data_IF_825251039740
#
_entry.id   IF_825251039740
#
_cell.length_a   1.000
_cell.length_b   1.000
_cell.length_c   1.000
_cell.angle_alpha   90.00
_cell.angle_beta   90.00
_cell.angle_gamma   90.00
#
_symmetry.space_group_name_H-M   'P 1'
#
loop_
_entity.id
_entity.type
_entity.pdbx_description
1 polymer ?
#
# COMPACT_ATOMS: atom_id res chain seq x y z
N UNK A 1 -12.33 -27.05 -7.60
CA UNK A 1 -12.62 -26.34 -8.91
C UNK A 1 -12.47 -24.87 -8.59
N UNK A 2 -11.46 -24.42 -9.04
CA UNK A 2 -11.60 -22.84 -9.15
C UNK A 2 -12.61 -22.26 -9.78
N UNK A 3 -13.66 -21.25 -9.14
CA UNK A 3 -14.01 -20.55 -9.62
C UNK A 3 -13.86 -19.30 -10.75
N UNK A 4 -14.02 -19.58 -11.81
CA UNK A 4 -13.92 -18.41 -12.98
C UNK A 4 -14.21 -16.75 -12.67
N UNK A 5 -14.72 -16.34 -11.32
CA UNK A 5 -14.51 -15.44 -11.00
C UNK A 5 -13.27 -15.08 -9.96
N UNK A 6 -12.95 -15.44 -9.56
CA UNK A 6 -11.82 -15.27 -8.51
C UNK A 6 -10.36 -15.31 -9.42
N UNK A 7 -10.50 -16.13 -10.54
CA UNK A 7 -9.32 -15.86 -11.78
C UNK A 7 -9.42 -14.28 -12.57
N UNK A 8 -10.39 -13.66 -12.84
CA UNK A 8 -10.72 -12.78 -13.19
C UNK A 8 -10.12 -11.55 -12.21
N UNK A 9 -10.52 -11.53 -10.65
CA UNK A 9 -10.32 -10.63 -9.72
C UNK A 9 -9.37 -10.45 -9.89
N UNK A 10 -8.70 -11.30 -9.85
CA UNK A 10 -7.38 -11.55 -9.83
C UNK A 10 -6.09 -10.81 -10.41
N UNK A 11 -6.70 -11.16 -11.94
CA UNK A 11 -6.23 -10.42 -12.89
C UNK A 11 -6.31 -8.69 -13.05
N UNK A 12 -7.55 -8.47 -13.00
CA UNK A 12 -7.86 -7.01 -12.21
C UNK A 12 -6.76 -6.23 -11.46
N UNK A 13 -6.52 -7.03 -10.30
CA UNK A 13 -6.27 -6.44 -9.23
C UNK A 13 -4.45 -6.24 -9.65
N UNK A 14 -3.78 -7.16 -9.99
CA UNK A 14 -2.54 -7.26 -10.44
C UNK A 14 -2.30 -6.30 -11.73
N UNK A 15 -3.12 -5.84 -13.01
CA UNK A 15 -2.74 -4.98 -14.36
C UNK A 15 -3.23 -3.68 -12.71
N UNK A 16 -4.13 -3.58 -12.40
CA UNK A 16 -4.26 -2.04 -11.56
C UNK A 16 -2.69 -1.76 -10.39
N UNK A 17 -2.33 -2.89 -9.62
CA UNK A 17 -1.17 -3.00 -9.55
C UNK A 17 0.51 -2.30 -10.06
N UNK A 18 0.13 -3.00 -11.34
CA UNK A 18 0.84 -2.40 -12.35
C UNK A 18 0.88 -1.26 -12.91
N UNK A 19 -0.09 -0.55 -13.10
CA UNK A 19 -0.53 0.37 -13.92
C UNK A 19 0.04 1.07 -12.83
N UNK A 20 -0.43 1.28 -11.81
CA UNK A 20 -0.13 2.49 -10.55
C UNK A 20 1.24 2.12 -10.31
N UNK A 21 2.12 1.26 -10.53
CA UNK A 21 3.72 0.83 -9.83
C UNK A 21 4.12 1.99 -11.00
N UNK A 22 3.69 1.62 -12.23
CA UNK A 22 4.34 2.36 -13.25
C UNK A 22 3.98 3.76 -13.58
N UNK A 23 2.67 4.27 -13.08
CA UNK A 23 2.35 6.00 -12.63
C UNK A 23 3.16 6.49 -11.30
N UNK A 24 4.11 5.59 -11.10
CA UNK A 24 4.58 6.29 -9.20
C UNK A 24 6.12 6.58 -10.35
N UNK A 25 6.50 5.53 -11.26
CA UNK A 25 7.78 6.02 -12.15
C UNK A 25 8.34 7.56 -12.04
N UNK A 26 6.69 8.32 -12.98
CA UNK A 26 7.05 10.00 -13.30
C UNK A 26 6.88 10.09 -12.25
N UNK A 27 6.57 9.67 -11.12
CA UNK A 27 6.25 10.38 -9.85
C UNK A 27 7.23 10.70 -8.75
N UNK A 28 8.22 9.91 -8.89
CA UNK A 28 9.75 10.02 -7.83
C UNK A 28 10.41 11.27 -8.55
N UNK A 29 11.05 11.43 -9.81
CA UNK A 29 11.61 12.45 -10.04
C UNK A 29 10.48 13.78 -10.21
N UNK A 30 9.58 14.16 -10.27
CA UNK A 30 8.44 14.67 -10.20
C UNK A 30 8.45 15.53 -8.69
N UNK A 31 8.29 14.86 -8.37
CA UNK A 31 8.50 15.14 -6.57
C UNK A 31 9.48 16.40 -6.12
N UNK A 32 11.15 15.32 -6.55
CA UNK A 32 12.20 16.14 -6.74
C UNK A 32 12.32 17.41 -7.33
N UNK A 33 11.64 17.64 -8.40
CA UNK A 33 11.45 19.24 -9.09
C UNK A 33 10.58 20.23 -8.27
N UNK A 34 9.25 19.64 -8.03
CA UNK A 34 7.84 19.83 -7.59
C UNK A 34 7.45 19.88 -6.28
N UNK A 35 7.92 21.05 -5.18
CA UNK A 35 7.84 20.93 -3.75
C UNK A 35 5.98 21.62 -3.43
N UNK A 36 5.35 20.98 -2.50
CA UNK A 36 4.05 21.56 -2.05
C UNK A 36 3.59 20.58 -1.42
N UNK A 37 2.36 21.19 -0.42
CA UNK A 37 1.35 20.71 0.20
C UNK A 37 0.74 19.14 -0.79
N UNK A 38 0.61 19.69 -1.58
CA UNK A 38 -0.47 18.90 -2.82
C UNK A 38 0.46 17.70 -3.18
N UNK A 39 2.01 17.88 -3.73
CA UNK A 39 2.50 16.61 -4.21
C UNK A 39 3.13 15.95 -2.36
N UNK A 40 2.94 16.13 -1.48
CA UNK A 40 3.57 15.97 -0.44
C UNK A 40 2.37 14.94 -0.26
N UNK A 41 1.00 15.53 -0.13
CA UNK A 41 -0.52 14.77 -0.13
C UNK A 41 0.05 13.38 -1.43
N UNK A 42 -0.08 13.90 -2.33
CA UNK A 42 -0.01 12.65 -3.88
C UNK A 42 1.18 11.87 -3.44
N UNK A 43 2.15 11.85 -2.84
CA UNK A 43 3.58 10.83 -2.19
C UNK A 43 2.65 9.74 -1.34
N UNK A 44 2.13 10.82 -0.43
CA UNK A 44 1.97 10.05 0.71
C UNK A 44 0.72 9.08 0.76
N UNK A 45 -0.67 9.71 -0.34
CA UNK A 45 -1.27 8.58 -0.79
C UNK A 45 -0.74 7.09 -1.53
N UNK A 46 0.10 8.00 -2.44
CA UNK A 46 0.82 7.36 -3.23
C UNK A 46 1.59 5.65 -2.84
N UNK A 47 2.84 6.37 -2.10
CA UNK A 47 3.59 4.96 -1.25
C UNK A 47 2.79 4.34 -0.38
N UNK A 48 1.63 4.64 0.05
CA UNK A 48 1.11 4.10 1.09
C UNK A 48 0.00 2.61 0.57
N UNK A 49 -0.62 3.88 -0.95
CA UNK A 49 -1.38 2.55 -1.38
C UNK A 49 -0.21 1.33 -2.26
N UNK A 50 0.65 1.83 -2.54
CA UNK A 50 1.92 1.04 -3.19
C UNK A 50 2.69 -0.40 -1.79
N UNK A 51 2.60 0.45 -1.10
CA UNK A 51 3.51 -0.54 0.22
C UNK A 51 2.03 -1.06 0.69
N UNK A 52 1.01 -1.22 0.84
CA UNK A 52 0.23 -1.60 1.08
C UNK A 52 -0.32 -3.07 0.13
N UNK A 53 -0.47 -2.97 -1.29
CA UNK A 53 -0.58 -4.10 -1.94
C UNK A 53 0.46 -5.26 -2.12
N UNK A 54 1.95 -4.05 -2.00
CA UNK A 54 3.14 -4.93 -1.68
C UNK A 54 3.17 -5.50 -0.26
N UNK A 55 2.88 -5.45 0.78
CA UNK A 55 2.88 -6.42 1.86
C UNK A 55 1.81 -7.21 1.68
N UNK A 56 0.68 -6.84 1.44
CA UNK A 56 -0.64 -7.81 0.89
C UNK A 56 -0.33 -8.99 0.52
N UNK A 57 1.22 -8.81 -0.44
CA UNK A 57 1.11 -9.94 -1.15
C UNK A 57 2.47 -10.55 -0.52
N UNK A 58 3.18 -10.06 0.33
CA UNK A 58 4.27 -10.79 0.89
C UNK A 58 3.62 -11.72 2.16
N UNK A 59 2.65 -11.02 3.05
CA UNK A 59 1.61 -11.74 3.90
C UNK A 59 1.12 -12.92 3.25
N UNK A 60 0.34 -12.56 1.81
CA UNK A 60 0.42 -14.00 1.38
C UNK A 60 1.05 -15.22 0.86
N UNK A 61 2.26 -15.40 0.68
CA UNK A 61 3.33 -15.51 0.17
C UNK A 61 3.84 -16.55 1.70
N UNK A 62 3.96 -15.72 2.63
CA UNK A 62 4.77 -16.14 3.45
C UNK A 62 3.84 -16.90 4.76
N UNK A 63 2.85 -15.99 4.90
CA UNK A 63 2.01 -16.25 6.36
C UNK A 63 0.88 -17.74 5.84
N UNK A 64 1.69 -18.62 4.98
CA UNK A 64 0.74 -19.56 5.26
C UNK A 64 0.17 -20.39 6.53
N UNK A 65 -1.78 -20.73 6.08
CA UNK A 65 -2.05 -21.26 6.92
C UNK A 65 -1.11 -22.53 7.35
N UNK A 66 -0.97 -23.22 6.77
CA UNK A 66 -0.07 -24.87 7.40
C UNK A 66 1.20 -24.11 7.99
N UNK A 67 1.69 -23.15 8.27
CA UNK A 67 2.93 -22.95 9.05
C UNK A 67 3.21 -22.27 10.23
N UNK A 68 2.15 -21.15 10.06
CA UNK A 68 1.42 -20.11 10.93
C UNK A 68 0.55 -20.74 12.27
N UNK A 69 -0.75 -21.46 11.52
CA UNK A 69 -1.77 -21.91 11.77
C UNK A 69 -2.90 -20.78 11.42
N UNK A 70 -4.34 -21.45 11.53
CA UNK A 70 -5.27 -20.72 10.72
C UNK A 70 -5.53 -18.77 11.59
N UNK A 71 -5.27 -19.05 12.96
CA UNK A 71 -5.66 -17.73 13.25
C UNK A 71 -4.80 -16.75 13.10
N UNK A 72 -3.57 -17.51 13.48
CA UNK A 72 -2.31 -16.44 13.18
C UNK A 72 -2.11 -15.95 11.62
N UNK A 73 -2.38 -16.72 10.82
CA UNK A 73 -2.48 -16.54 9.33
C UNK A 73 -3.71 -14.98 8.96
N UNK A 74 -5.23 -15.58 9.88
CA UNK A 74 -6.66 -14.51 9.65
C UNK A 74 -5.90 -12.68 10.84
N UNK A 75 -4.59 -12.76 11.48
CA UNK A 75 -4.03 -11.93 12.16
C UNK A 75 -3.63 -11.10 11.60
N UNK A 76 -2.14 -11.83 10.80
CA UNK A 76 -1.76 -11.55 9.57
C UNK A 76 -2.13 -10.46 8.57
N UNK A 77 -3.13 -11.22 7.87
CA UNK A 77 -3.86 -10.26 7.21
C UNK A 77 -4.42 -9.37 7.75
N UNK A 78 -5.04 -9.29 9.01
CA UNK A 78 -5.76 -8.02 9.54
C UNK A 78 -4.74 -6.78 9.74
N UNK A 79 -3.74 -7.53 10.41
CA UNK A 79 -1.81 -7.22 10.61
C UNK A 79 -1.79 -5.51 9.09
N UNK A 80 -1.97 -5.75 8.35
CA UNK A 80 -1.63 -5.54 7.18
C UNK A 80 -2.56 -3.97 6.61
N UNK A 81 -3.70 -3.91 7.71
CA UNK A 81 -4.76 -2.41 7.63
C UNK A 81 -4.38 -2.21 8.91
N UNK A 82 -3.75 -2.62 9.60
CA UNK A 82 -3.39 -1.84 11.21
C UNK A 82 -1.84 -0.69 10.61
N UNK A 83 -0.94 -1.56 9.75
CA UNK A 83 0.49 -0.85 9.41
C UNK A 83 -0.23 -0.09 8.29
N UNK A 84 -1.19 -0.07 7.33
CA UNK A 84 -1.45 1.33 6.09
C UNK A 84 -2.22 2.30 7.27
N UNK A 85 -2.90 1.48 7.76
CA UNK A 85 -4.01 2.71 8.73
C UNK A 85 -2.52 3.68 9.56
N UNK A 86 -1.44 2.97 10.24
CA UNK A 86 -0.54 3.67 10.92
C UNK A 86 0.25 4.30 9.97
N UNK A 87 0.34 3.86 8.92
CA UNK A 87 1.60 4.60 7.79
C UNK A 87 0.76 5.76 7.41
N UNK A 88 -0.65 6.18 7.00
CA UNK A 88 -1.24 6.72 6.49
C UNK A 88 -1.34 7.98 7.17
N UNK A 89 -1.44 7.73 9.14
CA UNK A 89 -1.56 8.44 9.98
C UNK A 89 -0.54 9.51 10.50
N UNK A 90 0.32 8.42 10.45
CA UNK A 90 1.47 8.90 10.69
C UNK A 90 2.32 9.98 9.38
N UNK A 91 2.42 9.76 8.14
CA UNK A 91 2.46 10.79 7.32
C UNK A 91 1.60 11.86 7.54
N UNK A 92 0.09 12.05 7.33
CA UNK A 92 -0.38 12.92 7.27
C UNK A 92 -0.55 13.93 9.02
N UNK A 93 0.55 13.17 10.18
CA UNK A 93 0.75 13.62 11.38
C UNK A 93 1.72 14.58 11.07
N UNK A 94 3.04 14.22 10.27
CA UNK A 94 4.19 14.58 10.07
C UNK A 94 3.91 15.77 9.13
N UNK A 95 3.48 15.38 8.06
CA UNK A 95 2.88 16.82 6.96
C UNK A 95 2.11 18.24 8.08
N UNK A 96 1.25 17.61 8.44
CA UNK A 96 0.60 19.12 9.45
C UNK A 96 1.50 19.35 10.77
N UNK A 97 2.29 18.96 11.55
CA UNK A 97 3.65 19.13 12.53
C UNK A 97 4.60 20.05 11.45
N UNK A 98 5.22 19.66 10.29
CA UNK A 98 5.68 20.40 9.62
C UNK A 98 5.02 21.87 9.22
N UNK A 99 3.98 21.72 9.09
CA UNK A 99 3.05 23.23 8.12
C UNK A 99 3.32 23.94 9.55
N UNK A 100 3.32 23.86 10.78
CA UNK A 100 2.49 24.44 12.29
C UNK A 100 4.03 24.88 12.22
N UNK A 101 5.07 24.46 12.49
CA UNK A 101 6.48 24.51 12.72
C UNK A 101 7.15 25.41 12.14
N UNK A 102 6.67 26.13 10.91
CA UNK A 102 7.19 26.79 10.05
C UNK A 102 6.83 28.40 10.42
#
# INVERSE_FOLDING_TARGET
>A
MFSPLYFNHKIYSLKLERYFAAGMVPLIPAAYFIHGPVMDAVLTVALTLHIHWGVQGVIQDYARPFVIGDAAAKAARAGVYLITAALLAGMFSFRAHRIITK
#
